data_IF_784513593254
#
_entry.id   IF_784513593254
#
_cell.length_a   1.000
_cell.length_b   1.000
_cell.length_c   1.000
_cell.angle_alpha   90.00
_cell.angle_beta   90.00
_cell.angle_gamma   90.00
#
_symmetry.space_group_name_H-M   'P 1'
#
loop_
_entity.id
_entity.type
_entity.pdbx_description
1 polymer ?
#
# COMPACT_ATOMS: atom_id res chain seq x y z
N UNK A 1 -18.42 -3.78 11.69
CA UNK A 1 -18.42 -2.74 10.64
C UNK A 1 -18.92 -1.76 12.19
N UNK A 2 -18.06 -0.31 12.12
CA UNK A 2 -18.18 0.04 13.36
C UNK A 2 -18.76 1.74 12.80
N UNK A 3 -20.30 2.17 13.53
CA UNK A 3 -20.54 3.41 13.16
C UNK A 3 -19.91 4.67 13.94
N UNK A 4 -19.33 5.61 12.78
CA UNK A 4 -18.67 6.77 13.37
C UNK A 4 -19.03 7.86 13.30
N UNK A 5 -19.69 8.50 14.18
CA UNK A 5 -20.65 9.53 14.18
C UNK A 5 -19.74 10.84 14.05
N UNK A 6 -19.54 11.88 13.05
CA UNK A 6 -19.06 13.27 13.20
C UNK A 6 -19.83 14.44 13.13
N UNK A 7 -19.27 15.27 13.35
CA UNK A 7 -20.27 16.73 12.96
C UNK A 7 -19.00 17.34 12.25
N UNK A 8 -19.82 17.99 10.62
CA UNK A 8 -19.07 18.52 9.96
C UNK A 8 -19.80 19.78 9.34
N UNK A 9 -19.46 20.36 8.71
CA UNK A 9 -19.92 21.76 8.20
C UNK A 9 -20.76 21.34 7.35
N UNK A 10 -21.83 22.51 6.89
CA UNK A 10 -22.93 22.71 6.10
C UNK A 10 -21.90 22.20 4.29
N UNK A 11 -20.84 23.41 4.66
CA UNK A 11 -20.15 23.28 3.44
C UNK A 11 -19.19 21.95 2.84
N UNK A 12 -19.06 21.49 3.78
CA UNK A 12 -18.53 19.98 3.54
C UNK A 12 -19.41 19.10 3.31
N UNK A 13 -20.86 18.84 4.04
CA UNK A 13 -21.53 18.31 3.57
C UNK A 13 -22.24 18.14 1.75
N UNK A 14 -22.45 19.51 1.46
CA UNK A 14 -23.02 19.81 0.25
C UNK A 14 -21.42 19.23 -0.74
N UNK A 15 -20.19 19.15 -0.69
CA UNK A 15 -19.11 19.00 -1.14
C UNK A 15 -18.87 17.02 -1.68
N UNK A 16 -18.91 16.44 -0.24
CA UNK A 16 -19.65 15.03 -0.32
C UNK A 16 -21.07 14.57 -0.99
N UNK A 17 -21.63 15.29 -1.24
CA UNK A 17 -22.71 14.88 -2.06
C UNK A 17 -22.42 15.67 -3.09
N UNK A 18 -21.82 16.31 -3.63
CA UNK A 18 -21.75 16.72 -4.97
C UNK A 18 -20.38 15.53 -5.90
N UNK A 19 -19.84 14.87 -5.01
CA UNK A 19 -18.65 14.37 -5.44
C UNK A 19 -19.21 12.79 -5.66
N UNK A 20 -20.28 12.52 -4.10
CA UNK A 20 -21.13 11.10 -4.07
C UNK A 20 -21.54 11.10 -5.42
N UNK A 21 -22.31 12.25 -6.17
CA UNK A 21 -23.27 11.92 -7.05
C UNK A 21 -21.96 12.02 -8.57
N UNK A 22 -21.29 12.69 -8.30
CA UNK A 22 -20.22 12.52 -9.32
C UNK A 22 -19.79 11.37 -9.67
N UNK A 23 -19.50 10.44 -8.65
CA UNK A 23 -18.60 9.26 -8.76
C UNK A 23 -19.64 7.88 -8.66
N UNK A 24 -20.82 8.15 -8.72
CA UNK A 24 -21.66 7.16 -8.05
C UNK A 24 -21.38 6.25 -6.86
N UNK A 25 -20.82 6.45 -6.07
CA UNK A 25 -20.72 6.01 -5.16
C UNK A 25 -21.70 6.70 -3.58
N UNK A 26 -21.85 5.58 -2.80
CA UNK A 26 -22.23 6.35 -1.43
C UNK A 26 -21.40 7.28 -0.49
N UNK A 27 -22.04 8.02 0.10
CA UNK A 27 -21.70 9.04 1.42
C UNK A 27 -20.99 8.36 1.85
N UNK A 28 -21.19 7.48 2.54
CA UNK A 28 -20.23 6.34 3.24
C UNK A 28 -19.28 5.66 2.48
N UNK A 29 -18.89 5.10 1.57
CA UNK A 29 -17.79 4.63 0.68
C UNK A 29 -17.26 5.62 0.52
N UNK A 30 -17.41 6.79 0.08
CA UNK A 30 -16.62 8.14 -0.28
C UNK A 30 -15.59 8.31 0.78
N UNK A 31 -16.23 9.03 1.93
CA UNK A 31 -15.63 9.22 3.18
C UNK A 31 -14.71 7.83 3.67
N UNK A 32 -15.06 6.91 3.69
CA UNK A 32 -14.16 5.62 3.56
C UNK A 32 -13.24 5.73 3.09
N UNK A 33 -13.04 5.59 1.60
CA UNK A 33 -12.17 6.19 0.79
C UNK A 33 -11.18 7.32 1.13
N UNK A 34 -11.76 8.43 1.16
CA UNK A 34 -10.98 9.58 1.58
C UNK A 34 -10.21 9.41 2.90
N UNK A 35 -10.97 8.46 4.00
CA UNK A 35 -10.16 8.41 5.24
C UNK A 35 -8.87 7.56 5.00
N UNK A 36 -9.25 6.10 4.36
CA UNK A 36 -8.40 5.09 4.15
C UNK A 36 -6.85 5.82 3.54
N UNK A 37 -7.40 6.61 2.20
CA UNK A 37 -5.78 7.78 1.64
C UNK A 37 -5.25 8.37 2.53
N UNK A 38 -6.21 9.02 3.21
CA UNK A 38 -5.55 10.31 4.15
C UNK A 38 -4.59 9.25 5.34
N UNK A 39 -5.04 8.63 5.51
CA UNK A 39 -4.02 7.35 6.28
C UNK A 39 -3.11 6.48 6.01
N UNK A 40 -3.50 6.28 4.66
CA UNK A 40 -2.01 5.46 4.23
C UNK A 40 -0.96 6.37 3.49
N UNK A 41 -1.17 7.79 3.38
CA UNK A 41 -0.49 8.85 2.96
C UNK A 41 0.20 9.16 3.96
N UNK A 42 -0.01 9.44 5.17
CA UNK A 42 0.28 9.65 6.61
C UNK A 42 0.93 8.48 7.07
N UNK A 43 0.82 7.18 6.90
CA UNK A 43 1.92 6.19 7.31
C UNK A 43 2.73 6.24 6.55
N UNK A 44 2.80 6.23 5.19
CA UNK A 44 3.66 6.18 4.07
C UNK A 44 4.82 7.13 4.13
N UNK A 45 4.59 8.13 5.14
CA UNK A 45 5.88 9.65 5.73
C UNK A 45 6.33 8.68 6.59
N UNK A 46 6.34 7.91 7.43
CA UNK A 46 6.40 7.63 8.73
C UNK A 46 7.69 6.60 8.65
N UNK A 47 7.85 5.57 7.89
CA UNK A 47 8.69 4.32 7.83
C UNK A 47 9.34 4.18 6.85
N UNK A 48 10.78 4.15 6.96
CA UNK A 48 11.55 4.20 5.58
C UNK A 48 11.07 2.55 5.81
N UNK A 49 10.86 2.18 4.58
CA UNK A 49 10.69 0.51 4.23
C UNK A 49 11.66 -0.01 3.30
N UNK A 50 12.60 -1.12 4.09
CA UNK A 50 13.48 -1.75 3.28
C UNK A 50 12.90 -2.64 2.33
N UNK A 51 13.63 -2.57 1.26
CA UNK A 51 14.01 -3.67 0.35
C UNK A 51 13.36 -4.68 0.62
N UNK A 52 14.05 -5.12 1.75
CA UNK A 52 13.83 -6.39 2.71
C UNK A 52 12.59 -6.66 2.90
N UNK A 53 11.84 -5.32 4.09
CA UNK A 53 10.34 -5.22 4.26
C UNK A 53 9.38 -5.56 2.96
N UNK A 54 9.83 -4.93 1.66
CA UNK A 54 8.66 -5.20 0.55
C UNK A 54 8.62 -6.43 -0.15
N UNK A 55 9.87 -7.34 0.47
CA UNK A 55 10.17 -8.69 -0.23
C UNK A 55 10.15 -10.25 0.85
N UNK A 56 9.62 -9.60 1.89
CA UNK A 56 9.63 -10.88 2.97
C UNK A 56 8.38 -11.96 2.45
N UNK A 57 7.81 -11.76 1.98
CA UNK A 57 7.25 -12.77 1.40
C UNK A 57 7.37 -13.18 0.02
N UNK A 58 8.35 -12.93 -0.63
CA UNK A 58 8.98 -13.71 -1.50
C UNK A 58 10.27 -14.52 -0.96
N UNK A 59 10.86 -14.10 0.10
CA UNK A 59 11.83 -14.94 0.78
C UNK A 59 11.51 -16.31 1.00
N UNK A 60 11.81 -17.00 0.29
CA UNK A 60 11.72 -18.69 0.99
C UNK A 60 10.12 -19.32 -0.02
N UNK A 61 9.66 -18.66 -0.80
CA UNK A 61 8.49 -18.67 -1.35
C UNK A 61 8.57 -19.57 -2.24
N UNK A 62 9.70 -20.18 -3.18
CA UNK A 62 9.89 -21.29 -4.23
C UNK A 62 10.71 -22.35 -2.94
N UNK A 63 10.47 -23.67 -2.94
CA UNK A 63 10.97 -24.90 -3.09
C UNK A 63 11.57 -25.34 -4.06
N UNK A 64 12.76 -25.76 -3.80
CA UNK A 64 13.22 -27.05 -5.42
C UNK A 64 14.12 -26.21 -6.46
N UNK A 65 14.51 -24.76 -6.45
CA UNK A 65 15.50 -24.01 -6.90
C UNK A 65 16.75 -24.71 -6.52
N UNK A 66 17.64 -24.61 -7.66
CA UNK A 66 19.24 -24.69 -7.85
C UNK A 66 19.83 -24.61 -6.21
N UNK A 67 20.88 -25.53 -5.64
CA UNK A 67 21.14 -24.92 -4.60
C UNK A 67 22.04 -23.69 -5.00
N UNK A 68 22.03 -23.01 -3.88
CA UNK A 68 22.65 -21.44 -3.35
C UNK A 68 24.16 -21.76 -4.07
N UNK A 69 23.85 -20.65 -5.33
CA UNK A 69 25.02 -20.66 -6.38
C UNK A 69 26.05 -19.51 -5.78
N UNK A 70 25.62 -19.05 -4.66
CA UNK A 70 26.52 -17.75 -3.99
C UNK A 70 27.37 -18.76 -3.34
N UNK A 71 27.28 -20.46 -3.10
CA UNK A 71 28.55 -21.13 -2.34
C UNK A 71 29.56 -21.25 -3.02
N UNK A 72 29.29 -20.56 -4.62
CA UNK A 72 30.17 -20.81 -5.65
C UNK A 72 30.69 -19.91 -6.29
N UNK A 73 32.41 -18.43 -5.55
CA UNK A 73 32.43 -17.55 -6.19
C UNK A 73 32.68 -17.78 -7.85
N UNK A 74 32.84 -18.76 -8.32
CA UNK A 74 32.88 -18.92 -9.82
C UNK A 74 31.86 -19.03 -10.84
N UNK A 75 30.48 -19.30 -10.19
CA UNK A 75 29.13 -18.70 -10.82
C UNK A 75 28.69 -17.22 -10.64
N UNK A 76 29.07 -16.73 -9.83
CA UNK A 76 29.33 -15.07 -9.99
C UNK A 76 30.17 -14.53 -10.85
N UNK A 77 30.80 -15.02 -11.47
CA UNK A 77 32.30 -14.06 -11.90
C UNK A 77 31.51 -13.07 -12.83
N UNK A 78 30.57 -13.33 -13.83
CA UNK A 78 30.02 -12.35 -14.93
C UNK A 78 28.95 -11.29 -13.93
N UNK A 79 28.16 -11.77 -12.84
CA UNK A 79 27.31 -11.28 -12.21
C UNK A 79 27.21 -9.46 -11.75
N UNK A 80 26.77 -9.02 -12.90
CA UNK A 80 26.52 -7.25 -12.75
C UNK A 80 27.70 -6.48 -13.56
N UNK A 81 28.17 -7.75 -14.45
CA UNK A 81 29.05 -6.48 -15.46
C UNK A 81 28.30 -6.09 -16.27
N UNK A 82 28.27 -4.60 -17.11
CA UNK A 82 26.79 -4.33 -17.97
C UNK A 82 27.63 -4.22 -19.63
#
# INVERSE_FOLDING_TARGET
>A
MNTLTIKITPQLEAAILQASAQEHLSKSELVRRALNMYLRQRMSSAHFVSALDQADDLVGCFSGGPADLSSNPSHLASFGRV
#
